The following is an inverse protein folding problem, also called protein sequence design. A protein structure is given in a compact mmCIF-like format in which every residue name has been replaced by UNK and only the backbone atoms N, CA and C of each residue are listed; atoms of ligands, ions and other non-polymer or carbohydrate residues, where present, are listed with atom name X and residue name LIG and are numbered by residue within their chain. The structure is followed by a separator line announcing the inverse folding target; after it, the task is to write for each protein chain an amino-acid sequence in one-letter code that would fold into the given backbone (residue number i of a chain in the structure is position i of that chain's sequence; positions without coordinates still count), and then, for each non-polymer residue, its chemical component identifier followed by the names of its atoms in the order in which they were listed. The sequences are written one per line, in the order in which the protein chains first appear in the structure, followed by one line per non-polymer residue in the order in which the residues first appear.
data_IF_175487664799
#
_entry.id   IF_175487664799
#
_cell.length_a   1.000
_cell.length_b   1.000
_cell.length_c   1.000
_cell.angle_alpha   90.00
_cell.angle_beta   90.00
_cell.angle_gamma   90.00
#
_symmetry.space_group_name_H-M   'P 1'
#
loop_
_entity.id
_entity.type
_entity.pdbx_description
1 polymer ?
#
# COMPACT_ATOMS: atom_id res chain seq x y z
N UNK A 1 6.35 10.17 -41.03
CA UNK A 1 5.47 9.06 -41.20
C UNK A 1 5.33 7.51 -40.27
N UNK A 2 6.56 6.87 -39.78
CA UNK A 2 6.11 5.93 -38.73
C UNK A 2 5.09 6.18 -37.18
N UNK A 3 4.79 7.60 -36.94
CA UNK A 3 3.97 8.24 -35.56
C UNK A 3 2.50 8.29 -36.32
N UNK A 4 2.29 7.95 -37.89
CA UNK A 4 0.84 8.54 -37.65
C UNK A 4 0.40 7.07 -38.23
N UNK A 5 1.01 6.53 -39.08
CA UNK A 5 0.68 5.12 -38.70
C UNK A 5 0.63 4.21 -37.63
N UNK A 6 1.22 4.21 -36.15
CA UNK A 6 1.11 3.16 -35.47
C UNK A 6 0.07 4.39 -34.31
N UNK A 7 -0.50 5.27 -34.97
CA UNK A 7 -1.72 6.40 -34.08
C UNK A 7 -2.75 5.29 -34.91
N UNK A 8 -2.96 5.28 -35.73
CA UNK A 8 -3.69 4.85 -36.60
C UNK A 8 -4.36 3.06 -36.03
N UNK A 9 -3.05 2.49 -36.13
CA UNK A 9 -2.50 1.22 -35.88
C UNK A 9 -3.20 1.20 -34.54
N UNK A 10 -2.50 1.74 -33.27
CA UNK A 10 -3.56 1.75 -31.95
C UNK A 10 -5.08 2.03 -32.04
N UNK A 11 -5.41 3.45 -32.74
CA UNK A 11 -6.92 3.49 -32.51
C UNK A 11 -7.79 2.25 -33.08
N UNK A 12 -7.43 1.83 -34.51
CA UNK A 12 -8.20 0.32 -34.54
C UNK A 12 -7.76 -0.56 -33.83
N UNK A 13 -6.75 -0.82 -32.94
CA UNK A 13 -6.66 -1.93 -32.22
C UNK A 13 -6.94 -1.91 -30.71
N UNK A 14 -7.37 -0.70 -29.71
CA UNK A 14 -8.48 -0.27 -28.96
C UNK A 14 -9.62 -0.77 -29.67
N UNK A 15 -10.34 -0.89 -30.77
CA UNK A 15 -11.48 -0.90 -31.27
C UNK A 15 -12.05 -2.71 -30.54
N UNK A 16 -10.87 -3.38 -30.47
CA UNK A 16 -10.47 -4.69 -30.08
C UNK A 16 -10.92 -5.19 -29.10
N UNK A 17 -11.72 -6.29 -28.61
CA UNK A 17 -11.79 -6.56 -27.27
C UNK A 17 -10.18 -6.73 -26.34
N UNK A 18 -9.63 -7.20 -26.63
CA UNK A 18 -8.22 -7.09 -26.28
C UNK A 18 -7.57 -5.68 -25.86
N UNK A 19 -7.65 -4.84 -27.31
CA UNK A 19 -7.01 -3.49 -26.78
C UNK A 19 -8.18 -2.41 -25.99
N UNK A 20 -9.06 -2.64 -25.86
CA UNK A 20 -9.68 -2.24 -25.26
C UNK A 20 -9.91 -1.96 -23.53
N UNK A 21 -9.44 -3.39 -23.28
CA UNK A 21 -8.63 -3.83 -22.14
C UNK A 21 -7.71 -3.56 -21.63
N UNK A 22 -6.81 -3.53 -22.25
CA UNK A 22 -5.33 -3.07 -22.40
C UNK A 22 -5.18 -1.27 -22.26
N UNK A 23 -6.40 -0.92 -22.86
CA UNK A 23 -6.26 0.61 -22.61
C UNK A 23 -6.88 0.97 -21.57
N UNK A 24 -8.18 0.35 -20.71
CA UNK A 24 -8.80 0.44 -19.55
C UNK A 24 -7.83 0.56 -18.32
N UNK A 25 -6.61 -0.49 -18.33
CA UNK A 25 -5.62 -1.08 -17.62
C UNK A 25 -5.07 0.25 -17.72
N UNK A 26 -4.47 0.44 -18.94
CA UNK A 26 -3.52 1.85 -19.07
C UNK A 26 -3.65 3.00 -18.58
N UNK A 27 -4.84 3.26 -19.01
CA UNK A 27 -5.73 4.47 -18.35
C UNK A 27 -6.00 4.52 -16.18
N UNK A 28 -6.54 3.35 -16.45
CA UNK A 28 -6.25 3.04 -14.77
C UNK A 28 -4.95 3.19 -13.95
N UNK A 29 -3.96 2.41 -14.38
CA UNK A 29 -2.84 2.33 -14.16
C UNK A 29 -2.24 3.86 -14.27
N UNK A 30 -2.73 5.00 -15.49
CA UNK A 30 -2.21 6.53 -15.37
C UNK A 30 -2.90 7.39 -14.56
N UNK A 31 -4.29 7.35 -14.22
CA UNK A 31 -4.89 7.80 -13.35
C UNK A 31 -4.33 7.42 -11.58
N UNK A 32 -4.23 5.79 -11.16
CA UNK A 32 -3.44 5.50 -10.53
C UNK A 32 -2.37 5.52 -10.35
N UNK A 33 -1.52 6.55 -11.12
CA UNK A 33 -0.08 7.15 -11.00
C UNK A 33 -0.20 8.46 -10.42
N UNK A 34 -1.05 9.42 -11.24
CA UNK A 34 -1.44 10.99 -11.40
C UNK A 34 -1.95 11.08 -9.77
N UNK A 35 -3.03 10.09 -9.22
CA UNK A 35 -3.76 10.55 -7.84
C UNK A 35 -3.15 10.11 -6.55
N UNK A 36 -2.09 8.96 -7.36
CA UNK A 36 -1.81 7.84 -6.06
C UNK A 36 -0.66 7.92 -5.73
N UNK A 37 0.79 8.91 -6.05
CA UNK A 37 2.42 8.41 -5.66
C UNK A 37 2.48 8.77 -4.57
N UNK A 38 1.48 9.98 -3.92
CA UNK A 38 2.06 10.32 -2.85
C UNK A 38 1.64 9.79 -1.02
N UNK A 39 -0.30 10.17 -1.61
CA UNK A 39 -1.05 9.44 -0.02
C UNK A 39 -0.67 7.74 0.28
N UNK A 40 -0.47 7.21 -0.97
CA UNK A 40 -0.75 6.06 -1.31
C UNK A 40 1.48 5.49 -0.45
N UNK A 41 1.55 5.95 -1.42
CA UNK A 41 3.53 5.88 -0.85
C UNK A 41 3.19 5.88 0.55
N UNK A 42 3.25 7.05 1.26
CA UNK A 42 2.76 7.06 2.83
C UNK A 42 1.46 6.03 3.49
N UNK A 43 0.84 5.46 2.91
CA UNK A 43 -0.17 4.51 3.34
C UNK A 43 1.06 2.85 3.21
N UNK A 44 1.55 3.14 2.06
CA UNK A 44 2.15 2.32 2.08
C UNK A 44 3.89 1.96 3.12
N UNK A 45 4.58 2.99 2.99
CA UNK A 45 5.43 2.83 4.01
C UNK A 45 5.24 3.14 5.19
N UNK A 46 4.18 3.45 6.00
CA UNK A 46 4.01 3.11 7.12
C UNK A 46 3.17 1.54 7.85
N UNK A 47 2.71 1.11 6.50
CA UNK A 47 2.59 -0.64 6.63
C UNK A 47 3.37 -0.90 6.56
N UNK A 48 4.59 -1.38 5.76
CA UNK A 48 5.59 -1.30 5.85
C UNK A 48 6.40 -1.40 6.74
N UNK A 49 6.33 -0.22 7.86
CA UNK A 49 7.62 -0.04 9.00
C UNK A 49 6.95 -0.99 9.90
N UNK A 50 5.36 -0.90 10.13
CA UNK A 50 4.74 -1.91 11.15
C UNK A 50 5.18 -3.33 10.92
N UNK A 51 4.81 -3.48 9.88
CA UNK A 51 5.54 -5.04 9.28
C UNK A 51 6.16 -5.62 9.88
N UNK A 52 7.49 -4.70 9.64
CA UNK A 52 8.89 -4.46 10.21
C UNK A 52 8.89 -4.89 12.06
N UNK A 53 8.11 -4.11 12.61
CA UNK A 53 7.92 -3.66 13.95
C UNK A 53 7.36 -5.15 14.80
N UNK A 54 6.48 -5.60 13.75
CA UNK A 54 5.91 -6.80 14.40
C UNK A 54 6.22 -8.46 14.08
N UNK A 55 7.58 -8.04 13.91
CA UNK A 55 8.85 -9.29 13.58
C UNK A 55 9.89 -9.91 14.66
N UNK A 56 9.76 -10.90 14.85
CA UNK A 56 9.94 -12.38 15.73
C UNK A 56 9.27 -12.25 16.95
N UNK A 57 8.49 -13.82 17.08
CA UNK A 57 7.43 -13.56 18.65
C UNK A 57 8.51 -14.27 19.30
N UNK A 58 8.29 -14.03 20.45
CA UNK A 58 8.43 -14.06 21.65
C UNK A 58 8.09 -15.70 22.19
N UNK A 59 9.14 -16.84 22.52
CA UNK A 59 8.11 -17.72 22.94
C UNK A 59 8.11 -17.85 24.54
N UNK A 60 6.99 -17.86 25.07
CA UNK A 60 6.55 -17.62 26.49
C UNK A 60 6.90 -19.06 27.37
N UNK A 61 6.32 -19.52 26.57
CA UNK A 61 6.71 -21.51 27.58
C UNK A 61 6.51 -22.36 26.41
N UNK A 62 7.12 -23.35 26.58
CA UNK A 62 6.97 -24.38 25.93
C UNK A 62 6.06 -25.67 26.71
N UNK A 63 4.75 -25.79 26.42
CA UNK A 63 4.05 -27.28 27.16
C UNK A 63 3.59 -28.60 26.17
N UNK A 64 4.08 -28.61 26.74
CA UNK A 64 3.55 -30.14 25.87
C UNK A 64 4.20 -30.54 24.43
N UNK A 65 5.13 -29.96 24.13
CA UNK A 65 5.71 -30.09 22.92
C UNK A 65 5.10 -29.04 22.08
N UNK A 66 4.34 -28.16 22.44
CA UNK A 66 3.79 -26.93 21.46
C UNK A 66 4.33 -25.55 21.95
N UNK A 67 4.52 -24.58 21.14
CA UNK A 67 5.48 -23.52 21.85
C UNK A 67 4.33 -22.54 21.94
N UNK A 68 3.73 -21.36 22.58
CA UNK A 68 2.97 -20.58 22.77
C UNK A 68 3.68 -19.51 22.28
N UNK A 69 3.43 -19.06 21.15
CA UNK A 69 4.04 -17.68 20.93
C UNK A 69 3.73 -16.49 20.73
N UNK A 70 4.13 -15.63 21.81
CA UNK A 70 3.18 -13.86 21.60
C UNK A 70 4.01 -13.06 20.84
N UNK A 71 3.65 -12.28 20.07
CA UNK A 71 4.03 -10.89 19.27
C UNK A 71 5.07 -10.43 20.34
N UNK A 72 6.14 -10.09 19.67
CA UNK A 72 7.31 -8.98 21.01
C UNK A 72 6.83 -7.77 21.28
N UNK A 73 5.71 -7.08 20.58
CA UNK A 73 5.49 -5.73 20.68
C UNK A 73 4.08 -5.71 20.68
N UNK A 74 2.72 -5.07 21.37
CA UNK A 74 1.84 -4.81 21.13
C UNK A 74 1.29 -4.26 19.94
N UNK A 75 0.04 -4.64 19.43
CA UNK A 75 -0.83 -3.86 18.45
C UNK A 75 -0.62 -1.91 18.73
N UNK A 76 -0.94 -1.91 19.78
CA UNK A 76 -1.20 -0.30 19.95
C UNK A 76 0.48 -0.02 19.90
N UNK A 77 1.53 -0.42 20.55
CA UNK A 77 2.54 -0.25 20.66
C UNK A 77 3.08 -0.17 19.41
N UNK A 78 2.84 -0.55 18.23
CA UNK A 78 3.19 -1.11 16.98
C UNK A 78 2.58 0.08 16.47
N UNK A 79 0.69 0.67 16.58
CA UNK A 79 0.91 1.54 15.86
C UNK A 79 1.62 3.07 16.37
N UNK A 80 1.86 3.20 17.55
CA UNK A 80 1.75 4.53 18.13
C UNK A 80 3.43 4.90 17.77
N UNK A 81 4.65 3.68 17.81
CA UNK A 81 5.53 4.18 17.19
C UNK A 81 5.40 4.50 15.74
N UNK A 82 4.60 3.73 14.75
CA UNK A 82 4.59 4.10 13.30
C UNK A 82 4.32 5.33 13.32
N UNK A 83 3.13 5.54 14.29
CA UNK A 83 2.67 7.50 14.56
C UNK A 83 3.95 8.10 14.35
N UNK A 84 4.33 8.18 15.01
CA UNK A 84 5.76 8.78 15.64
C UNK A 84 6.70 9.08 15.22
N UNK A 85 7.77 7.91 13.99
CA UNK A 85 8.02 7.88 12.91
C UNK A 85 7.89 8.57 11.74
N UNK A 86 6.18 8.43 11.13
CA UNK A 86 5.60 9.45 10.43
C UNK A 86 5.07 10.16 10.25
N UNK A 87 5.24 11.17 11.57
CA UNK A 87 3.73 11.96 12.26
C UNK A 87 4.07 13.25 11.33
N UNK A 88 4.90 13.76 10.48
CA UNK A 88 5.25 14.71 9.99
C UNK A 88 4.38 14.22 8.68
N UNK A 89 4.84 13.32 8.08
CA UNK A 89 4.10 12.80 6.70
C UNK A 89 2.53 12.83 7.12
N UNK A 90 2.24 12.34 8.02
CA UNK A 90 0.96 11.69 8.05
C UNK A 90 0.40 13.55 8.37
N UNK A 91 0.65 14.07 8.86
CA UNK A 91 0.06 15.71 8.91
C UNK A 91 0.16 16.42 7.65
N UNK A 92 1.09 16.60 7.36
CA UNK A 92 1.21 17.07 5.75
C UNK A 92 0.61 16.52 4.81
N UNK A 93 -0.09 15.15 5.15
CA UNK A 93 -0.95 14.68 3.98
C UNK A 93 -2.64 14.92 4.43
N UNK A 94 -2.50 15.55 5.99
CA UNK A 94 -3.94 15.30 6.71
C UNK A 94 -4.62 13.72 6.90
N UNK A 95 -4.16 13.11 6.91
CA UNK A 95 -4.31 11.47 6.97
C UNK A 95 -4.06 11.35 8.48
N UNK A 96 -5.35 10.70 8.71
CA UNK A 96 -5.12 10.44 10.77
C UNK A 96 -5.63 8.96 11.06
N UNK A 97 -5.07 8.31 11.70
CA UNK A 97 -4.99 6.57 11.62
C UNK A 97 -5.87 6.14 12.96
N UNK A 98 -6.98 5.78 12.79
CA UNK A 98 -7.68 5.00 13.86
C UNK A 98 -7.14 4.22 14.62
N UNK A 99 -7.38 4.14 16.06
CA UNK A 99 -7.12 3.53 17.04
C UNK A 99 -6.92 1.46 16.52
N UNK A 100 -7.18 1.12 15.86
CA UNK A 100 -7.02 -0.13 14.96
C UNK A 100 -6.38 -0.21 13.95
N UNK A 101 -5.65 1.39 13.22
CA UNK A 101 -4.51 0.88 12.51
C UNK A 101 -4.94 1.69 11.59
N UNK A 102 -6.06 1.82 11.01
CA UNK A 102 -7.14 1.89 9.86
C UNK A 102 -6.67 3.48 9.22
N UNK A 103 -6.54 3.83 8.36
CA UNK A 103 -6.60 5.10 7.49
C UNK A 103 -8.02 5.68 8.14
N UNK A 104 -8.31 7.16 8.12
CA UNK A 104 -9.91 7.72 8.45
C UNK A 104 -10.20 8.46 7.66
N UNK A 105 -9.37 8.84 6.94
CA UNK A 105 -9.20 10.11 6.23
C UNK A 105 -8.82 9.59 4.79
N UNK A 106 -8.75 8.40 4.34
CA UNK A 106 -7.73 8.41 2.80
C UNK A 106 -8.75 8.10 1.80
#
# INVERSE_FOLDING_TARGET
MNKIISSIFWFFYKLTKKGRQEYILREGFKRLNERKLEKIATKMNIISSSNKFLKQKKILAFNSGMSISKSKKSNHQVIENAKNKHGEELKKRGLTLTKKGKFQNA
#
